data_IF_494162633971
#
_entry.id   IF_494162633971
#
_cell.length_a   1.000
_cell.length_b   1.000
_cell.length_c   1.000
_cell.angle_alpha   90.00
_cell.angle_beta   90.00
_cell.angle_gamma   90.00
#
_symmetry.space_group_name_H-M   'P 1'
#
loop_
_entity.id
_entity.type
_entity.pdbx_description
1 polymer ?
#
# COMPACT_ATOMS: atom_id res chain seq x y z
N UNK A 1 42.18 12.70 9.61
CA UNK A 1 40.98 12.53 10.04
C UNK A 1 39.95 11.67 10.35
N UNK A 2 39.51 11.30 11.55
CA UNK A 2 39.22 10.14 11.93
C UNK A 2 37.82 9.86 11.58
N UNK A 3 37.41 8.28 11.36
CA UNK A 3 36.19 7.90 11.23
C UNK A 3 35.26 8.41 11.97
N UNK A 4 35.01 8.42 13.25
CA UNK A 4 34.68 9.08 14.74
C UNK A 4 33.98 10.85 14.23
N UNK A 5 35.15 11.17 13.61
CA UNK A 5 35.32 12.89 13.61
C UNK A 5 34.05 13.34 12.22
N UNK A 6 34.31 12.63 10.84
CA UNK A 6 33.24 12.45 9.80
C UNK A 6 31.42 12.14 10.21
N UNK A 7 32.12 10.83 11.18
CA UNK A 7 30.46 10.31 11.58
C UNK A 7 29.52 11.10 12.09
N UNK A 8 30.29 11.91 12.98
CA UNK A 8 29.73 13.29 13.91
C UNK A 8 29.38 14.73 13.15
N UNK A 9 29.83 14.26 11.80
CA UNK A 9 29.77 15.63 10.96
C UNK A 9 28.71 15.44 10.18
N UNK A 10 28.40 14.17 9.87
CA UNK A 10 27.57 13.40 8.74
C UNK A 10 25.99 13.76 9.85
N UNK A 11 26.13 13.50 11.16
CA UNK A 11 24.96 13.15 11.92
C UNK A 11 24.67 15.13 11.87
N UNK A 12 25.91 15.94 12.06
CA UNK A 12 25.29 17.39 12.74
C UNK A 12 24.69 17.61 11.14
N UNK A 13 24.80 18.09 10.17
CA UNK A 13 24.50 17.85 8.79
C UNK A 13 23.27 17.15 8.60
N UNK A 14 23.13 15.88 9.01
CA UNK A 14 21.78 15.11 8.60
C UNK A 14 20.59 15.90 9.82
N UNK A 15 20.80 16.27 10.95
CA UNK A 15 19.74 16.91 12.01
C UNK A 15 19.42 18.21 11.45
N UNK A 16 20.47 19.53 11.15
CA UNK A 16 20.45 20.58 10.59
C UNK A 16 19.21 20.58 9.18
N UNK A 17 19.46 19.70 8.35
CA UNK A 17 18.76 19.33 7.02
C UNK A 17 17.14 18.45 7.57
N UNK A 18 17.13 17.92 8.20
CA UNK A 18 16.06 16.89 8.81
C UNK A 18 15.13 17.87 9.28
N UNK A 19 15.33 19.33 10.17
CA UNK A 19 14.26 20.00 10.26
C UNK A 19 13.90 21.07 9.01
N UNK A 20 14.56 21.07 8.13
CA UNK A 20 14.37 21.70 6.87
C UNK A 20 12.95 20.86 5.87
N UNK A 21 13.43 19.52 5.55
CA UNK A 21 13.19 18.66 5.17
C UNK A 21 11.52 18.25 6.07
N UNK A 22 11.13 18.02 6.50
CA UNK A 22 10.36 17.97 7.59
C UNK A 22 9.20 19.22 7.96
N UNK A 23 9.75 20.26 7.84
CA UNK A 23 8.77 22.06 8.03
C UNK A 23 9.13 22.69 6.92
N UNK A 24 9.41 22.06 5.52
CA UNK A 24 8.93 23.00 4.43
C UNK A 24 7.95 22.60 3.94
N UNK A 25 6.85 23.96 3.85
CA UNK A 25 5.64 23.85 2.96
C UNK A 25 5.74 23.16 1.42
N UNK A 26 7.24 22.82 0.92
CA UNK A 26 7.39 22.19 -0.30
C UNK A 26 7.48 20.53 0.02
N UNK A 27 7.33 20.49 1.38
CA UNK A 27 7.39 18.37 1.61
C UNK A 27 5.89 18.19 2.27
N UNK A 28 4.84 19.17 2.18
CA UNK A 28 3.66 18.92 2.74
C UNK A 28 2.70 17.68 2.28
N UNK A 29 3.01 17.77 0.83
CA UNK A 29 1.84 16.76 -0.22
C UNK A 29 2.22 15.56 0.01
N UNK A 30 4.35 15.58 0.73
CA UNK A 30 4.67 13.95 1.16
C UNK A 30 3.84 13.45 2.07
N UNK A 31 3.17 13.94 2.94
CA UNK A 31 2.65 13.59 4.09
C UNK A 31 1.25 13.22 3.52
N UNK A 32 0.39 14.28 2.79
CA UNK A 32 -0.51 13.78 1.85
C UNK A 32 -1.13 12.60 0.89
N UNK A 33 0.49 11.85 0.44
CA UNK A 33 0.72 10.72 -0.27
C UNK A 33 1.10 9.87 1.02
N UNK A 34 1.58 9.65 2.38
CA UNK A 34 2.00 8.87 3.05
C UNK A 34 -0.04 8.21 4.12
N UNK A 35 -0.45 9.65 3.89
CA UNK A 35 -1.74 9.37 5.17
C UNK A 35 -2.91 9.15 4.39
N UNK A 36 -2.76 9.20 2.55
CA UNK A 36 -3.82 8.92 1.80
C UNK A 36 -4.63 7.64 2.05
N UNK A 37 -3.60 6.70 1.97
CA UNK A 37 -4.22 5.22 2.44
C UNK A 37 -5.43 4.90 4.11
N UNK A 38 -4.28 5.96 4.99
CA UNK A 38 -5.10 5.76 6.37
C UNK A 38 -6.44 6.51 6.01
N UNK A 39 -6.29 7.68 5.37
CA UNK A 39 -8.04 8.10 5.46
C UNK A 39 -9.40 7.45 4.45
N UNK A 40 -8.70 6.29 3.50
CA UNK A 40 -9.58 5.46 2.80
C UNK A 40 -9.94 4.56 3.85
N UNK A 41 -9.05 3.77 4.41
CA UNK A 41 -9.29 2.62 5.41
C UNK A 41 -10.34 3.27 7.08
N UNK A 42 -10.45 5.24 7.17
CA UNK A 42 -10.96 5.12 8.06
C UNK A 42 -12.02 5.35 7.87
N UNK A 43 -12.23 5.65 6.52
CA UNK A 43 -13.59 6.49 5.67
C UNK A 43 -14.43 4.95 5.52
N UNK A 44 -13.27 3.99 4.93
CA UNK A 44 -14.21 2.46 5.27
C UNK A 44 -14.56 2.09 6.83
N UNK A 45 -14.14 2.13 7.43
CA UNK A 45 -14.30 1.78 8.96
C UNK A 45 -15.78 2.64 9.40
N UNK A 46 -16.04 3.99 9.52
CA UNK A 46 -17.29 4.81 9.54
C UNK A 46 -18.41 4.16 8.65
N UNK A 47 -18.08 3.93 7.33
CA UNK A 47 -18.99 2.96 6.51
C UNK A 47 -19.38 1.71 7.25
N UNK A 48 -18.89 1.11 7.26
CA UNK A 48 -18.93 -0.54 8.23
C UNK A 48 -19.90 -0.31 9.37
N UNK A 49 -19.13 0.53 10.52
CA UNK A 49 -20.05 0.84 11.81
C UNK A 49 -21.38 1.25 11.34
N UNK A 50 -21.52 2.56 10.71
CA UNK A 50 -22.56 2.97 9.67
C UNK A 50 -23.83 1.58 9.55
N UNK A 51 -23.31 0.92 8.86
CA UNK A 51 -24.08 -0.59 8.31
C UNK A 51 -24.66 -1.09 8.98
N UNK A 52 -23.68 -1.78 9.89
CA UNK A 52 -23.61 -2.60 11.32
C UNK A 52 -25.18 -1.66 12.15
N UNK A 53 -24.50 -0.55 12.83
CA UNK A 53 -25.32 0.58 12.72
C UNK A 53 -27.51 -0.06 12.11
N UNK A 54 -27.05 0.48 11.35
CA UNK A 54 -28.83 0.11 10.58
C UNK A 54 -28.71 -1.28 10.31
N UNK A 55 -28.26 -2.36 10.31
CA UNK A 55 -28.59 -3.60 10.26
C UNK A 55 -29.12 -3.62 11.80
N UNK A 56 -28.53 -3.87 12.57
CA UNK A 56 -28.64 -4.01 13.77
C UNK A 56 -30.00 -3.32 14.77
N UNK A 57 -30.36 -2.33 14.21
CA UNK A 57 -31.51 -1.46 14.65
C UNK A 57 -32.96 -1.99 13.70
N UNK A 58 -32.67 -3.06 12.97
CA UNK A 58 -34.10 -3.97 12.00
C UNK A 58 -34.59 -5.28 13.32
N UNK A 59 -33.59 -5.90 13.23
CA UNK A 59 -33.56 -7.02 13.81
C UNK A 59 -32.14 -7.71 13.79
N UNK A 60 -31.54 -8.49 15.13
CA UNK A 60 -30.49 -9.72 15.37
C UNK A 60 -31.07 -10.55 15.85
N UNK A 61 -30.45 -11.82 14.55
CA UNK A 61 -31.34 -12.80 14.51
C UNK A 61 -29.63 -13.75 15.54
N UNK A 62 -30.06 -14.86 16.24
CA UNK A 62 -29.31 -15.70 16.78
C UNK A 62 -28.66 -16.44 16.11
N UNK A 63 -26.90 -16.48 16.12
CA UNK A 63 -26.42 -17.34 15.02
C UNK A 63 -26.47 -18.71 15.30
N UNK A 64 -26.79 -19.35 15.78
CA UNK A 64 -28.05 -21.06 15.62
C UNK A 64 -29.10 -20.81 14.93
N UNK A 65 -30.06 -19.13 14.97
CA UNK A 65 -30.45 -19.40 14.24
C UNK A 65 -30.92 -19.38 13.15
N UNK A 66 -29.75 -18.81 12.30
CA UNK A 66 -29.52 -18.52 10.92
C UNK A 66 -28.84 -19.65 10.15
N UNK A 67 -27.94 -20.65 10.65
CA UNK A 67 -27.50 -22.02 10.64
C UNK A 67 -28.60 -23.13 10.48
N UNK A 68 -29.54 -22.95 11.29
CA UNK A 68 -30.51 -23.60 10.89
C UNK A 68 -31.28 -23.82 10.20
N UNK A 69 -30.97 -22.95 8.82
CA UNK A 69 -32.21 -22.72 7.20
C UNK A 69 -31.42 -23.66 6.56
N UNK A 70 -32.24 -24.23 5.79
CA UNK A 70 -31.87 -25.36 4.80
C UNK A 70 -32.39 -25.11 3.60
N UNK A 71 -31.69 -24.94 2.04
CA UNK A 71 -32.59 -25.52 1.09
C UNK A 71 -33.29 -26.35 0.49
N UNK A 72 -34.52 -25.67 -0.18
CA UNK A 72 -35.83 -26.33 -0.10
C UNK A 72 -36.66 -25.72 1.12
N UNK A 73 -36.89 -25.18 2.20
CA UNK A 73 -37.59 -24.46 2.93
C UNK A 73 -38.55 -23.77 2.34
N UNK A 74 -39.89 -23.55 2.56
CA UNK A 74 -40.45 -22.58 2.38
C UNK A 74 -39.98 -21.46 2.88
N UNK A 75 -40.92 -20.44 2.40
CA UNK A 75 -41.10 -18.85 2.49
C UNK A 75 -41.17 -18.90 3.68
N UNK A 76 -42.33 -19.19 4.16
CA UNK A 76 -43.57 -19.02 5.30
C UNK A 76 -42.79 -19.39 6.79
N UNK A 77 -42.50 -20.96 6.46
CA UNK A 77 -41.96 -21.21 7.51
C UNK A 77 -40.53 -20.61 7.79
N UNK A 78 -40.06 -20.27 7.00
CA UNK A 78 -38.56 -19.20 7.30
C UNK A 78 -38.69 -17.90 8.28
N UNK A 79 -39.64 -17.06 7.60
CA UNK A 79 -39.97 -16.22 8.15
C UNK A 79 -40.85 -15.96 9.29
N UNK A 80 -41.33 -17.19 9.69
CA UNK A 80 -42.08 -17.64 10.86
C UNK A 80 -40.87 -17.95 11.95
N UNK A 81 -39.96 -18.62 12.18
CA UNK A 81 -38.60 -18.98 12.72
C UNK A 81 -37.70 -17.52 12.49
N UNK A 82 -37.48 -17.33 11.40
CA UNK A 82 -36.34 -15.99 11.53
C UNK A 82 -36.69 -14.37 11.85
N UNK A 83 -38.16 -14.30 12.07
CA UNK A 83 -39.09 -13.56 11.88
C UNK A 83 -38.78 -12.62 11.19
N UNK A 84 -38.42 -11.18 11.22
CA UNK A 84 -38.96 -10.01 10.42
C UNK A 84 -37.28 -9.78 9.87
N UNK A 85 -37.33 -9.87 8.49
CA UNK A 85 -36.05 -9.56 7.67
C UNK A 85 -35.61 -8.02 7.49
N UNK A 86 -34.24 -7.83 7.40
CA UNK A 86 -33.73 -6.70 7.91
C UNK A 86 -33.70 -6.37 6.64
N UNK A 87 -33.72 -6.71 5.53
CA UNK A 87 -34.47 -6.07 3.81
C UNK A 87 -34.87 -7.10 3.42
N UNK A 88 -36.42 -6.58 2.96
CA UNK A 88 -36.68 -8.18 1.89
C UNK A 88 -37.23 -7.14 0.73
N UNK A 89 -36.94 -8.02 -0.79
CA UNK A 89 -36.99 -7.46 -1.87
C UNK A 89 -37.40 -8.35 -2.96
N UNK A 90 -38.70 -8.10 -3.34
CA UNK A 90 -39.53 -8.89 -4.29
C UNK A 90 -39.25 -8.55 -5.80
N UNK A 91 -39.05 -9.58 -6.49
CA UNK A 91 -38.98 -8.79 -7.68
C UNK A 91 -39.49 -10.18 -8.83
N UNK A 92 -40.47 -9.80 -9.63
CA UNK A 92 -41.03 -10.55 -10.46
C UNK A 92 -39.78 -10.18 -11.82
N UNK A 93 -39.67 -11.71 -12.75
CA UNK A 93 -39.17 -11.46 -13.91
C UNK A 93 -40.23 -12.47 -15.06
N UNK A 94 -40.38 -11.86 -16.11
CA UNK A 94 -41.10 -12.62 -17.13
C UNK A 94 -39.99 -13.41 -18.16
N UNK A 95 -39.93 -14.86 -18.13
CA UNK A 95 -39.00 -15.91 -18.73
C UNK A 95 -40.23 -16.40 -20.22
N UNK A 96 -39.57 -15.55 -21.37
CA UNK A 96 -40.15 -16.25 -22.62
C UNK A 96 -39.35 -17.43 -22.91
N UNK A 97 -39.91 -18.60 -22.53
CA UNK A 97 -39.76 -20.35 -23.34
C UNK A 97 -39.04 -20.28 -24.68
N UNK A 98 -38.52 -20.73 -24.83
CA UNK A 98 -37.71 -21.03 -26.57
C UNK A 98 -38.32 -21.33 -27.38
N UNK A 99 -39.45 -22.20 -27.06
CA UNK A 99 -40.85 -22.63 -28.42
C UNK A 99 -41.83 -21.75 -27.69
N UNK A 100 -41.81 -20.22 -28.50
CA UNK A 100 -42.95 -19.51 -28.07
C UNK A 100 -44.68 -19.85 -27.69
N UNK A 101 -44.79 -19.56 -26.72
CA UNK A 101 -46.16 -19.04 -26.51
C UNK A 101 -46.49 -18.70 -24.83
N UNK A 102 -45.48 -19.47 -23.84
CA UNK A 102 -45.72 -19.42 -22.55
C UNK A 102 -45.10 -18.07 -21.83
N UNK A 103 -45.03 -16.88 -21.46
CA UNK A 103 -44.46 -16.48 -20.27
C UNK A 103 -44.99 -16.55 -19.11
N UNK A 104 -43.84 -17.20 -18.92
CA UNK A 104 -43.66 -17.66 -17.07
C UNK A 104 -43.27 -16.62 -16.71
N UNK A 105 -43.97 -16.07 -15.39
CA UNK A 105 -42.94 -15.36 -14.26
C UNK A 105 -42.71 -15.73 -13.15
N UNK A 106 -41.48 -15.90 -13.14
CA UNK A 106 -40.95 -16.63 -11.77
C UNK A 106 -40.78 -15.43 -11.03
N UNK A 107 -41.29 -15.86 -9.69
CA UNK A 107 -41.31 -15.08 -8.32
C UNK A 107 -40.18 -15.19 -7.63
N UNK A 108 -38.93 -13.73 -7.64
CA UNK A 108 -38.26 -14.23 -6.90
C UNK A 108 -38.25 -13.44 -5.71
N UNK A 109 -37.90 -13.49 -4.71
CA UNK A 109 -37.82 -13.08 -3.06
C UNK A 109 -36.78 -13.15 -2.77
N UNK A 110 -35.65 -12.02 -2.07
CA UNK A 110 -34.34 -12.07 -1.81
C UNK A 110 -34.72 -11.30 -0.22
N UNK A 111 -34.51 -12.23 1.08
CA UNK A 111 -34.76 -12.03 2.66
C UNK A 111 -33.39 -11.80 2.67
N UNK A 112 -32.13 -10.97 3.36
CA UNK A 112 -31.75 -10.85 4.54
C UNK A 112 -31.47 -10.64 5.63
N UNK A 113 -30.65 -11.44 6.38
CA UNK A 113 -30.92 -11.30 8.06
C UNK A 113 -29.24 -10.91 8.24
N UNK A 114 -29.69 -10.38 9.55
CA UNK A 114 -28.02 -9.67 10.18
C UNK A 114 -27.83 -10.78 11.68
N UNK A 115 -26.76 -11.48 12.26
CA UNK A 115 -26.81 -12.11 13.19
C UNK A 115 -26.15 -11.43 14.39
N UNK A 116 -25.48 -10.04 14.02
CA UNK A 116 -24.77 -9.40 14.93
C UNK A 116 -23.17 -9.25 13.56
N UNK A 117 -22.56 -10.31 13.11
CA UNK A 117 -21.58 -10.16 12.50
C UNK A 117 -21.34 -10.46 11.07
N UNK A 118 -22.34 -11.72 10.66
CA UNK A 118 -22.59 -11.97 9.57
C UNK A 118 -23.74 -11.59 8.71
N UNK A 119 -24.22 -11.51 7.39
CA UNK A 119 -24.65 -11.43 6.48
C UNK A 119 -25.42 -12.42 5.91
N UNK A 120 -26.75 -13.17 6.04
CA UNK A 120 -27.54 -13.79 5.13
C UNK A 120 -28.31 -13.47 4.08
N UNK A 121 -27.94 -13.55 3.40
CA UNK A 121 -28.80 -13.63 1.81
C UNK A 121 -29.71 -14.81 1.40
N UNK A 122 -30.84 -14.61 1.71
CA UNK A 122 -31.33 -15.98 1.53
C UNK A 122 -32.28 -15.50 -0.01
N UNK A 123 -32.24 -16.19 -1.12
CA UNK A 123 -32.50 -16.00 -2.66
C UNK A 123 -33.94 -17.46 -2.55
N UNK A 124 -35.05 -16.79 -2.89
CA UNK A 124 -36.15 -17.67 -3.19
C UNK A 124 -36.34 -17.24 -4.27
N UNK A 125 -36.88 -18.68 -5.37
CA UNK A 125 -37.80 -18.76 -6.45
C UNK A 125 -38.61 -19.75 -6.16
N UNK A 126 -39.84 -18.84 -6.55
CA UNK A 126 -41.37 -19.56 -6.61
C UNK A 126 -41.66 -20.29 -5.23
N UNK A 127 -41.17 -19.15 -3.92
CA UNK A 127 -41.78 -19.58 -2.94
C UNK A 127 -40.93 -20.26 -1.94
N UNK A 128 -39.84 -21.25 -2.30
CA UNK A 128 -39.03 -21.58 -1.90
C UNK A 128 -37.35 -21.69 -1.86
N UNK A 129 -36.74 -21.73 -1.07
CA UNK A 129 -35.27 -21.23 -0.48
C UNK A 129 -34.36 -22.21 -1.81
N UNK A 130 -33.80 -21.57 -2.70
CA UNK A 130 -32.64 -22.03 -3.42
C UNK A 130 -31.31 -21.95 -2.77
N UNK A 131 -30.76 -21.00 -2.76
CA UNK A 131 -29.41 -20.16 -2.20
C UNK A 131 -29.74 -19.51 -0.92
N UNK A 132 -28.60 -20.02 -0.23
CA UNK A 132 -27.87 -19.52 0.74
C UNK A 132 -26.29 -18.48 0.75
N UNK A 133 -26.77 -17.58 0.79
CA UNK A 133 -25.21 -16.84 0.87
C UNK A 133 -25.00 -15.91 2.25
N UNK A 134 -23.98 -16.90 3.33
CA UNK A 134 -23.44 -16.10 4.11
C UNK A 134 -22.53 -15.74 4.19
N UNK A 135 -21.74 -13.90 4.38
CA UNK A 135 -21.05 -13.46 4.44
C UNK A 135 -20.72 -12.67 5.53
N UNK A 136 -19.36 -12.68 6.01
CA UNK A 136 -19.11 -11.63 6.59
C UNK A 136 -18.75 -10.65 6.52
N UNK A 137 -19.36 -9.80 7.11
CA UNK A 137 -19.29 -8.11 6.88
C UNK A 137 -17.92 -7.46 7.14
N UNK A 138 -17.56 -7.85 7.72
CA UNK A 138 -16.02 -7.52 8.08
C UNK A 138 -14.84 -9.06 8.63
N UNK A 139 -14.10 -9.13 7.23
CA UNK A 139 -13.36 -10.44 8.02
C UNK A 139 -11.87 -9.88 8.32
N UNK A 140 -11.01 -10.30 8.70
CA UNK A 140 -9.65 -9.95 9.15
C UNK A 140 -8.99 -10.38 7.63
N UNK A 141 -9.38 -11.52 6.53
CA UNK A 141 -8.47 -11.42 5.69
C UNK A 141 -8.51 -11.03 4.63
N UNK A 142 -10.11 -10.04 4.44
CA UNK A 142 -10.56 -9.54 3.31
C UNK A 142 -9.70 -8.41 3.96
N UNK A 143 -9.87 -7.85 4.91
CA UNK A 143 -9.07 -6.61 4.87
C UNK A 143 -7.18 -6.54 5.30
N UNK A 144 -6.88 -7.74 5.02
CA UNK A 144 -5.37 -8.08 5.16
C UNK A 144 -5.35 -7.84 3.43
N UNK A 145 -6.10 -8.45 3.00
CA UNK A 145 -5.95 -8.53 1.32
C UNK A 145 -5.96 -6.78 0.84
N UNK A 146 -6.91 -6.39 0.96
CA UNK A 146 -7.36 -5.11 0.88
C UNK A 146 -6.03 -4.24 1.60
N UNK A 147 -4.99 -4.18 2.24
CA UNK A 147 -4.41 -3.28 2.78
C UNK A 147 -2.81 -3.98 2.22
N UNK A 148 -2.67 -4.86 1.54
CA UNK A 148 -1.63 -6.20 0.94
C UNK A 148 -1.77 -4.77 -0.51
N UNK A 149 -2.99 -4.98 -1.22
CA UNK A 149 -2.99 -4.44 -2.34
C UNK A 149 -2.74 -3.07 -2.33
N UNK A 150 -3.53 -2.42 -1.24
CA UNK A 150 -2.54 -0.76 -1.49
C UNK A 150 -1.37 -0.45 -1.05
N UNK A 151 -0.96 -1.52 -0.15
CA UNK A 151 0.85 -1.38 0.05
C UNK A 151 1.34 -1.66 -1.39
N UNK A 152 0.88 -2.74 -2.08
CA UNK A 152 1.51 -2.81 -3.28
C UNK A 152 1.37 -1.74 -4.20
N UNK A 153 0.68 -1.64 -4.79
CA UNK A 153 0.12 -0.92 -5.92
C UNK A 153 0.00 0.79 -5.43
N UNK A 154 -0.37 0.92 -4.37
CA UNK A 154 -0.23 2.70 -3.90
C UNK A 154 1.13 3.21 -3.20
N UNK A 155 1.29 2.43 -1.88
CA UNK A 155 2.62 2.56 -1.14
C UNK A 155 4.08 2.58 -2.15
N UNK A 156 4.14 1.00 -2.53
CA UNK A 156 5.76 0.98 -2.93
C UNK A 156 6.09 1.73 -4.41
N UNK A 157 4.68 1.25 -5.50
CA UNK A 157 4.44 1.63 -6.67
C UNK A 157 4.69 3.64 -6.84
N UNK A 158 3.38 4.42 -5.48
CA UNK A 158 3.41 5.47 -5.96
C UNK A 158 3.82 6.82 -4.93
N UNK A 159 3.57 5.62 -3.81
CA UNK A 159 3.49 6.68 -2.66
C UNK A 159 4.95 7.18 -2.36
N UNK A 160 6.04 6.34 -2.22
CA UNK A 160 7.26 6.18 -1.73
C UNK A 160 8.14 6.62 -3.27
N UNK A 161 7.98 6.44 -4.40
CA UNK A 161 8.28 6.28 -5.41
C UNK A 161 8.21 8.04 -5.27
N UNK A 162 7.14 8.80 -5.56
CA UNK A 162 7.31 10.00 -5.65
C UNK A 162 7.75 10.74 -4.35
N UNK A 163 7.43 10.15 -3.19
CA UNK A 163 7.48 10.68 -2.13
C UNK A 163 9.18 10.76 -1.81
N UNK A 164 10.04 9.79 -2.61
CA UNK A 164 11.60 10.01 -2.81
C UNK A 164 11.87 10.63 -3.43
N UNK A 165 10.95 10.90 -5.12
CA UNK A 165 11.59 11.99 -5.80
C UNK A 165 11.31 13.62 -4.96
N UNK A 166 10.24 13.36 -4.45
CA UNK A 166 10.19 14.98 -3.99
C UNK A 166 10.61 15.40 -2.53
N UNK A 167 11.45 13.96 -2.28
CA UNK A 167 11.85 14.70 -1.21
C UNK A 167 13.69 14.86 -1.54
N UNK A 168 14.41 13.86 -1.95
CA UNK A 168 15.95 13.51 -2.31
C UNK A 168 16.16 14.52 -4.06
N UNK A 169 15.26 14.65 -4.74
CA UNK A 169 15.63 15.06 -5.86
C UNK A 169 15.41 16.97 -5.17
N UNK A 170 14.96 17.43 -4.26
CA UNK A 170 15.03 19.12 -3.61
C UNK A 170 16.09 19.39 -2.86
N UNK A 171 17.16 18.29 -2.23
CA UNK A 171 18.14 18.25 -1.27
C UNK A 171 19.37 18.83 -1.96
N UNK A 172 19.68 18.47 -2.78
CA UNK A 172 20.50 19.26 -4.33
C UNK A 172 19.84 20.21 -4.93
N UNK A 173 19.14 19.70 -5.48
CA UNK A 173 18.86 21.09 -6.95
C UNK A 173 17.92 21.92 -6.37
N UNK A 174 17.06 22.04 -5.27
CA UNK A 174 16.15 22.98 -4.35
C UNK A 174 17.31 23.91 -4.05
N UNK A 175 18.68 23.75 -3.40
CA UNK A 175 19.87 24.58 -3.01
C UNK A 175 20.55 24.83 -4.12
N UNK A 176 20.79 24.20 -5.19
CA UNK A 176 21.02 24.61 -6.59
C UNK A 176 20.46 26.17 -6.86
N UNK A 177 18.86 25.62 -7.22
CA UNK A 177 18.23 26.98 -7.96
C UNK A 177 17.67 28.19 -6.37
N UNK A 178 18.09 27.74 -5.43
CA UNK A 178 17.77 28.91 -4.83
C UNK A 178 19.47 29.59 -4.71
N UNK A 179 20.29 29.15 -5.06
CA UNK A 179 21.51 29.61 -5.01
C UNK A 179 22.26 29.07 -4.10
N UNK A 180 21.87 28.76 -2.68
CA UNK A 180 22.71 28.87 -1.57
C UNK A 180 23.38 27.57 -1.61
N UNK A 181 23.94 26.42 -2.39
CA UNK A 181 24.71 25.87 -2.26
C UNK A 181 26.30 25.84 -2.37
N UNK A 182 26.50 26.88 -2.32
CA UNK A 182 28.17 27.47 -2.54
C UNK A 182 28.45 27.87 -1.07
N UNK A 183 27.23 28.20 0.15
CA UNK A 183 27.75 28.06 1.58
C UNK A 183 27.95 26.91 2.06
N UNK A 184 27.63 26.12 1.39
CA UNK A 184 28.38 24.45 1.63
C UNK A 184 29.69 24.19 1.28
N UNK A 185 29.84 24.57 0.38
CA UNK A 185 30.89 24.19 -0.08
C UNK A 185 31.98 24.81 0.11
N UNK A 186 31.94 26.00 0.88
CA UNK A 186 32.89 26.88 1.51
C UNK A 186 32.71 26.71 3.24
N UNK A 187 32.12 25.68 3.60
CA UNK A 187 31.75 25.35 4.91
C UNK A 187 33.36 24.23 4.70
N UNK A 188 34.21 23.82 5.53
CA UNK A 188 35.05 22.70 5.57
C UNK A 188 34.95 21.95 5.92
N UNK A 189 33.94 21.15 5.26
CA UNK A 189 33.09 19.67 5.14
C UNK A 189 33.58 19.55 3.84
N UNK A 190 34.08 17.68 3.75
CA UNK A 190 34.17 17.16 2.61
C UNK A 190 33.51 17.00 1.65
N UNK A 191 33.42 17.05 0.56
CA UNK A 191 31.84 16.85 0.27
C UNK A 191 30.93 15.65 0.16
N UNK A 192 32.18 14.70 0.26
CA UNK A 192 31.80 12.85 0.43
C UNK A 192 30.69 13.44 1.56
N UNK A 193 30.89 13.66 3.34
CA UNK A 193 30.31 13.92 4.11
C UNK A 193 29.17 14.81 4.21
N UNK A 194 29.29 15.72 3.03
CA UNK A 194 28.42 16.58 2.73
C UNK A 194 26.82 15.77 2.11
N UNK A 195 27.36 15.25 1.47
CA UNK A 195 26.42 14.17 0.35
C UNK A 195 25.88 13.11 1.58
N UNK A 196 26.46 12.74 2.45
CA UNK A 196 25.98 11.70 3.34
C UNK A 196 25.51 12.00 4.27
N UNK A 197 25.89 13.33 4.77
CA UNK A 197 24.18 13.90 6.12
C UNK A 197 22.98 14.16 5.18
N UNK A 198 23.32 14.65 4.11
CA UNK A 198 21.89 15.11 3.10
C UNK A 198 21.07 13.39 2.87
N UNK A 199 22.09 12.70 2.35
CA UNK A 199 21.20 11.41 1.91
C UNK A 199 20.89 11.16 3.47
N UNK A 200 21.11 10.78 4.46
CA UNK A 200 20.67 10.20 6.15
C UNK A 200 19.72 11.35 6.70
N UNK A 201 19.48 12.68 6.28
CA UNK A 201 18.66 13.66 6.43
C UNK A 201 17.21 12.83 5.92
N UNK A 202 17.54 12.85 4.52
CA UNK A 202 16.16 12.01 3.55
C UNK A 202 16.11 11.21 3.92
N UNK A 203 16.45 10.54 4.16
CA UNK A 203 16.14 8.83 4.60
C UNK A 203 15.60 9.06 5.88
N UNK A 204 16.11 9.24 6.82
CA UNK A 204 15.26 9.53 8.12
C UNK A 204 13.88 10.23 7.97
N UNK A 205 13.73 11.10 7.35
CA UNK A 205 12.49 11.97 7.08
C UNK A 205 11.41 11.06 6.21
N UNK A 206 12.04 10.32 5.27
CA UNK A 206 10.89 9.47 4.49
C UNK A 206 10.63 8.21 5.42
N UNK A 207 11.98 7.05 6.10
CA UNK A 207 11.12 6.83 6.92
C UNK A 207 10.28 6.63 7.73
N UNK A 208 10.44 7.48 8.58
CA UNK A 208 9.96 8.26 9.22
C UNK A 208 8.11 8.46 8.75
N UNK A 209 8.34 9.18 7.98
CA UNK A 209 7.00 9.64 6.97
C UNK A 209 6.53 8.26 6.40
N UNK A 210 6.79 7.21 5.83
CA UNK A 210 6.37 6.43 4.70
C UNK A 210 6.40 5.19 6.01
N UNK A 211 7.04 4.61 6.56
CA UNK A 211 7.13 3.77 7.94
C UNK A 211 5.64 4.26 8.97
N UNK A 212 6.05 5.17 9.28
CA UNK A 212 4.45 5.61 10.43
C UNK A 212 3.18 5.84 9.48
N UNK A 213 3.44 6.27 8.06
CA UNK A 213 2.01 6.20 7.19
C UNK A 213 1.37 4.84 7.03
N UNK A 214 2.64 3.78 6.88
CA UNK A 214 2.27 2.80 6.70
C UNK A 214 1.75 1.93 8.14
N UNK A 215 2.32 2.01 9.11
CA UNK A 215 2.40 1.11 10.04
C UNK A 215 0.81 1.97 10.90
N UNK A 216 0.30 3.14 11.09
CA UNK A 216 -0.63 3.94 10.98
C UNK A 216 -1.99 2.88 10.18
N UNK A 217 -1.58 2.84 8.96
CA UNK A 217 -2.81 2.54 7.69
C UNK A 217 -2.94 0.90 8.01
N UNK A 218 -2.27 0.08 8.61
CA UNK A 218 -1.96 -0.69 9.43
C UNK A 218 -3.06 -1.01 10.37
N UNK A 219 -2.85 -0.12 11.35
CA UNK A 219 -3.71 -0.04 12.46
C UNK A 219 -5.11 0.67 12.34
N UNK A 220 -5.42 0.98 11.26
CA UNK A 220 -6.82 1.49 10.60
C UNK A 220 -7.48 0.45 9.97
N UNK A 221 -6.91 -0.40 9.20
CA UNK A 221 -7.04 -1.79 8.56
C UNK A 221 -7.91 -2.60 10.24
N UNK A 222 -7.26 -2.69 11.03
CA UNK A 222 -7.74 -3.34 11.99
C UNK A 222 -8.68 -3.27 13.03
N UNK A 223 -9.05 -1.46 12.90
CA UNK A 223 -9.79 -1.30 13.57
C UNK A 223 -11.73 -1.74 13.79
N UNK A 224 -11.89 -2.06 12.24
CA UNK A 224 -13.69 -2.42 12.04
C UNK A 224 -13.72 -3.75 12.23
N UNK A 225 -12.50 -4.46 12.93
CA UNK A 225 -12.77 -5.83 13.06
C UNK A 225 -12.69 -6.35 14.38
N UNK A 226 -13.35 -7.55 14.96
CA UNK A 226 -13.81 -7.46 16.33
C UNK A 226 -12.47 -7.89 17.48
N UNK A 227 -12.94 -7.50 18.28
CA UNK A 227 -11.64 -7.69 19.18
C UNK A 227 -10.98 -8.98 19.57
N UNK A 228 -12.01 -9.38 19.45
CA UNK A 228 -11.76 -11.29 19.96
C UNK A 228 -10.56 -11.68 18.43
N UNK A 229 -11.45 -11.25 17.87
CA UNK A 229 -10.22 -11.73 16.64
C UNK A 229 -8.64 -10.80 16.36
N UNK A 230 -9.13 -9.84 16.70
CA UNK A 230 -8.03 -9.04 16.29
C UNK A 230 -6.87 -9.28 17.90
N UNK A 231 -7.44 -10.07 19.02
CA UNK A 231 -6.31 -10.60 19.79
C UNK A 231 -5.97 -11.69 19.93
N UNK A 232 -6.61 -12.78 18.50
CA UNK A 232 -5.92 -13.79 18.34
C UNK A 232 -5.04 -13.61 16.90
N UNK A 233 -5.02 -12.58 16.28
CA UNK A 233 -4.47 -12.16 15.21
C UNK A 233 -2.96 -11.73 16.06
N UNK A 234 -3.19 -10.79 16.79
CA UNK A 234 -2.18 -10.48 17.43
C UNK A 234 -0.98 -11.25 18.42
N UNK A 235 -1.57 -12.38 19.00
CA UNK A 235 -1.04 -13.62 19.29
C UNK A 235 -0.34 -14.15 18.19
N UNK A 236 -0.75 -14.43 17.47
CA UNK A 236 0.14 -14.86 16.08
C UNK A 236 0.57 -13.86 14.61
N UNK A 237 0.82 -13.75 13.63
CA UNK A 237 1.48 -13.27 12.62
C UNK A 237 1.26 -11.40 12.74
N UNK A 238 0.26 -10.90 13.28
CA UNK A 238 0.27 -9.58 13.50
C UNK A 238 1.81 -8.64 13.40
N UNK A 239 2.27 -8.46 14.45
CA UNK A 239 3.28 -8.00 14.86
C UNK A 239 4.48 -8.35 13.88
N UNK A 240 4.57 -9.39 13.15
CA UNK A 240 5.33 -10.15 12.28
C UNK A 240 5.38 -9.17 11.06
N UNK A 241 4.00 -9.33 10.45
CA UNK A 241 3.33 -8.69 9.01
C UNK A 241 3.42 -7.33 9.40
N UNK A 242 3.36 -6.49 10.68
CA UNK A 242 3.50 -4.85 10.86
C UNK A 242 4.98 -4.32 10.17
N UNK A 243 5.69 -5.29 11.18
CA UNK A 243 7.12 -4.72 10.57
C UNK A 243 7.83 -5.42 9.42
N UNK A 244 7.10 -6.45 8.51
CA UNK A 244 7.61 -6.77 7.21
C UNK A 244 6.99 -5.54 6.36
N UNK A 245 5.86 -4.94 6.35
CA UNK A 245 5.76 -3.90 5.58
C UNK A 245 6.36 -2.58 5.86
N UNK A 246 6.45 -2.27 6.85
CA UNK A 246 7.42 -1.14 8.07
C UNK A 246 9.17 -1.40 7.13
N UNK A 247 9.40 -2.44 7.87
CA UNK A 247 10.66 -2.58 6.95
C UNK A 247 11.02 -2.72 5.42
N UNK A 248 9.87 -3.31 4.50
CA UNK A 248 9.91 -3.03 3.21
C UNK A 248 9.42 -1.37 3.06
N UNK A 249 8.63 -0.69 3.57
CA UNK A 249 8.89 0.71 3.04
C UNK A 249 10.21 1.56 3.17
N UNK A 250 10.67 0.79 4.99
CA UNK A 250 12.04 1.44 5.14
C UNK A 250 13.23 1.55 4.03
N UNK A 251 13.40 0.16 3.55
CA UNK A 251 13.89 -0.52 2.07
C UNK A 251 13.73 -0.24 0.81
N UNK A 252 12.45 0.62 0.73
CA UNK A 252 11.69 1.07 -0.43
C UNK A 252 12.63 2.77 -0.73
N UNK A 253 12.74 3.45 0.67
CA UNK A 253 12.83 4.44 0.81
C UNK A 253 14.75 4.54 0.92
N UNK A 254 15.52 3.97 1.26
CA UNK A 254 16.74 3.45 0.99
C UNK A 254 17.21 3.32 -0.50
N UNK A 255 16.01 2.08 -1.21
CA UNK A 255 16.64 1.95 -2.97
C UNK A 255 16.55 3.36 -3.45
N UNK A 256 15.17 3.69 -3.74
CA UNK A 256 14.92 4.68 -4.08
C UNK A 256 15.17 6.07 -3.99
N UNK A 257 15.45 6.19 -2.43
CA UNK A 257 16.34 7.65 -2.27
C UNK A 257 17.61 7.85 -2.51
N UNK A 258 18.50 6.66 -3.05
CA UNK A 258 19.83 6.57 -3.73
C UNK A 258 19.48 7.04 -5.02
N UNK A 259 19.15 6.79 -5.56
CA UNK A 259 18.73 6.82 -6.76
C UNK A 259 18.39 8.09 -7.21
N UNK A 260 17.26 8.43 -6.35
CA UNK A 260 17.03 9.95 -6.82
C UNK A 260 17.86 11.20 -6.04
N UNK A 261 18.67 10.80 -5.11
CA UNK A 261 19.72 11.68 -4.71
C UNK A 261 20.69 11.62 -5.68
N UNK A 262 21.39 10.39 -6.20
CA UNK A 262 22.14 10.62 -7.82
C UNK A 262 21.42 10.90 -8.64
N UNK A 263 20.61 11.55 -9.13
CA UNK A 263 19.75 12.29 -10.38
C UNK A 263 19.58 13.39 -9.98
N UNK A 264 19.60 14.03 -8.85
CA UNK A 264 19.48 15.53 -8.49
C UNK A 264 20.57 15.94 -8.08
N UNK A 265 21.65 15.54 -8.19
CA UNK A 265 22.89 15.69 -8.90
C UNK A 265 23.31 15.77 -9.97
N UNK A 266 23.31 14.77 -10.67
CA UNK A 266 23.55 14.64 -12.30
C UNK A 266 22.76 14.99 -13.52
N UNK A 267 21.33 14.92 -12.93
CA UNK A 267 20.71 15.37 -14.35
C UNK A 267 20.14 17.06 -13.91
N UNK A 268 19.87 17.99 -14.93
CA UNK A 268 19.71 19.35 -14.74
C UNK A 268 17.69 19.35 -14.58
N UNK A 269 16.89 18.42 -15.14
CA UNK A 269 15.83 18.34 -15.26
C UNK A 269 15.40 17.24 -14.19
N UNK A 270 14.40 17.55 -13.38
CA UNK A 270 14.45 16.16 -12.67
C UNK A 270 13.30 15.27 -13.24
N UNK A 271 12.70 15.95 -13.79
CA UNK A 271 11.32 14.78 -14.64
C UNK A 271 11.26 13.64 -15.50
N UNK A 272 12.77 13.98 -15.80
CA UNK A 272 13.41 12.71 -16.75
C UNK A 272 13.39 11.75 -16.19
N UNK A 273 14.46 11.25 -15.09
CA UNK A 273 14.68 10.32 -14.19
C UNK A 273 13.80 10.00 -13.19
N UNK A 274 12.97 10.91 -13.33
CA UNK A 274 11.39 10.33 -12.71
C UNK A 274 10.61 9.54 -13.80
N UNK A 275 10.54 10.16 -15.20
CA UNK A 275 10.22 9.32 -16.63
C UNK A 275 10.63 7.55 -16.51
N UNK A 276 11.60 8.10 -16.55
CA UNK A 276 12.91 6.56 -17.18
C UNK A 276 12.49 5.56 -15.93
N UNK A 277 12.61 6.27 -14.69
CA UNK A 277 12.51 4.86 -13.48
C UNK A 277 10.96 4.69 -13.43
N UNK A 278 9.56 4.76 -14.05
CA UNK A 278 8.45 5.04 -13.35
C UNK A 278 8.09 4.30 -14.49
N UNK A 279 8.47 4.32 -15.73
CA UNK A 279 8.34 3.37 -17.05
C UNK A 279 9.24 2.17 -16.64
N UNK A 280 10.40 2.25 -16.40
CA UNK A 280 11.19 1.11 -15.61
C UNK A 280 10.22 0.07 -14.76
N UNK A 281 10.18 0.70 -13.61
CA UNK A 281 9.32 -0.42 -12.69
C UNK A 281 7.87 -0.54 -13.36
N UNK A 282 7.42 0.28 -13.83
CA UNK A 282 5.90 0.12 -14.35
C UNK A 282 5.98 -1.23 -15.59
N UNK A 283 7.24 -1.57 -16.29
CA UNK A 283 7.57 -2.92 -16.91
C UNK A 283 8.19 -3.35 -16.45
N UNK A 284 8.32 -3.45 -15.01
CA UNK A 284 9.26 -4.60 -14.75
C UNK A 284 8.85 -6.02 -14.69
N UNK A 285 7.10 -5.97 -14.63
CA UNK A 285 6.47 -7.41 -14.83
C UNK A 285 6.30 -8.55 -15.93
N UNK A 286 6.78 -7.31 -17.52
CA UNK A 286 7.24 -7.88 -17.95
C UNK A 286 8.26 -8.00 -18.86
N UNK A 287 9.45 -7.48 -18.35
CA UNK A 287 11.44 -7.93 -18.77
C UNK A 287 11.57 -9.24 -18.15
N UNK A 288 12.61 -9.55 -18.90
CA UNK A 288 13.50 -10.58 -18.20
C UNK A 288 14.00 -10.88 -17.35
N UNK A 289 13.97 -12.30 -16.41
CA UNK A 289 14.38 -11.77 -14.93
C UNK A 289 16.13 -11.07 -14.38
N UNK A 290 16.68 -10.97 -15.35
CA UNK A 290 18.12 -10.23 -15.08
C UNK A 290 17.69 -9.10 -15.05
N UNK A 291 16.57 -8.66 -15.88
CA UNK A 291 16.27 -7.31 -15.68
C UNK A 291 15.39 -6.47 -15.04
N UNK A 292 15.13 -7.82 -14.02
CA UNK A 292 14.09 -7.58 -13.08
C UNK A 292 14.69 -7.74 -11.85
N UNK A 293 15.58 -7.91 -11.86
CA UNK A 293 16.73 -7.70 -10.21
C UNK A 293 17.43 -6.51 -10.43
N UNK A 294 17.57 -5.61 -11.65
CA UNK A 294 18.05 -4.33 -11.11
C UNK A 294 16.98 -3.25 -10.75
N UNK A 295 15.55 -3.98 -10.71
CA UNK A 295 14.66 -2.84 -9.97
C UNK A 295 14.99 -2.71 -8.43
N UNK A 296 14.15 -1.87 -7.67
CA UNK A 296 14.61 -1.71 -6.34
C UNK A 296 13.14 -2.32 -5.52
N UNK A 297 12.28 -2.36 -6.68
CA UNK A 297 10.29 -3.46 -6.53
C UNK A 297 10.74 -3.85 -6.47
N UNK A 298 11.74 -5.13 -6.97
CA UNK A 298 12.05 -6.62 -7.03
C UNK A 298 12.71 -7.16 -5.63
N UNK A 299 13.37 -6.64 -5.15
CA UNK A 299 13.57 -6.99 -3.74
C UNK A 299 12.55 -6.49 -2.63
N UNK A 300 12.17 -5.27 -2.63
CA UNK A 300 11.48 -4.85 -1.72
C UNK A 300 10.00 -5.25 -1.80
N UNK A 301 9.80 -6.21 -2.82
CA UNK A 301 8.29 -7.34 -2.63
C UNK A 301 8.39 -8.62 -2.24
N UNK A 302 9.86 -8.82 -2.73
CA UNK A 302 10.39 -10.22 -1.89
C UNK A 302 10.10 -9.82 -0.45
N UNK A 303 10.07 -8.91 0.13
CA UNK A 303 9.87 -9.02 1.43
C UNK A 303 8.80 -9.00 2.25
N UNK A 304 7.88 -8.51 1.38
CA UNK A 304 6.58 -8.07 1.73
C UNK A 304 5.72 -9.58 2.28
N UNK A 305 5.47 -9.65 3.30
CA UNK A 305 4.68 -10.65 3.88
C UNK A 305 3.43 -11.73 2.79
N UNK A 306 3.12 -11.06 2.31
CA UNK A 306 1.86 -11.52 1.10
C UNK A 306 2.59 -11.42 -0.07
N UNK A 307 2.13 -11.86 -1.55
CA UNK A 307 2.36 -11.55 -2.59
C UNK A 307 1.28 -10.59 -3.04
N UNK A 308 1.77 -9.77 -3.90
CA UNK A 308 0.99 -8.93 -4.75
C UNK A 308 -0.60 -9.56 -5.35
N UNK A 309 -1.64 -9.07 -4.82
CA UNK A 309 -2.79 -9.75 -5.29
C UNK A 309 -2.94 -9.16 -6.57
N UNK A 310 -2.87 -10.86 -7.32
CA UNK A 310 -3.74 -10.54 -8.79
C UNK A 310 -4.90 -10.31 -9.21
N UNK A 311 -4.95 -9.20 -10.18
CA UNK A 311 -6.21 -8.79 -10.55
C UNK A 311 -7.40 -10.32 -10.86
N UNK A 312 -8.64 -10.50 -10.58
CA UNK A 312 -9.25 -11.27 -10.81
C UNK A 312 -9.68 -10.63 -12.61
N UNK A 313 -9.51 -11.37 -13.09
CA UNK A 313 -9.41 -11.47 -14.76
C UNK A 313 -8.41 -11.35 -15.63
N UNK A 314 -6.97 -11.29 -15.02
CA UNK A 314 -5.76 -11.70 -15.50
C UNK A 314 -6.12 -13.08 -16.74
N UNK A 315 -5.78 -13.16 -18.09
CA UNK A 315 -5.55 -14.31 -18.80
C UNK A 315 -4.47 -14.83 -18.05
N UNK A 316 -4.71 -16.52 -18.20
CA UNK A 316 -3.81 -17.61 -17.97
C UNK A 316 -2.39 -17.04 -18.52
N UNK A 317 -2.59 -16.96 -19.92
CA UNK A 317 -1.18 -16.35 -20.41
C UNK A 317 -0.49 -15.25 -20.19
N UNK A 318 -1.15 -14.18 -19.34
CA UNK A 318 -0.77 -13.02 -18.91
C UNK A 318 -0.14 -13.56 -17.82
N UNK A 319 -0.88 -14.38 -17.17
CA UNK A 319 -0.15 -14.99 -15.73
C UNK A 319 1.07 -15.59 -16.11
N UNK A 320 1.05 -16.31 -16.55
CA UNK A 320 2.63 -17.05 -17.15
C UNK A 320 3.60 -15.44 -17.30
N UNK A 321 3.67 -15.18 -18.09
CA UNK A 321 4.74 -14.32 -18.42
C UNK A 321 4.55 -13.09 -17.31
N UNK A 322 3.54 -12.54 -16.23
CA UNK A 322 3.76 -12.16 -15.10
C UNK A 322 4.40 -12.43 -14.10
N UNK A 323 5.18 -13.95 -14.46
CA UNK A 323 5.73 -14.92 -12.99
C UNK A 323 7.04 -14.35 -12.82
N UNK A 324 7.01 -13.55 -11.90
CA UNK A 324 7.90 -12.71 -11.09
C UNK A 324 9.20 -13.69 -10.97
N UNK A 325 10.09 -13.22 -10.92
CA UNK A 325 11.33 -13.69 -10.70
C UNK A 325 11.24 -14.31 -9.21
N UNK A 326 12.14 -15.46 -9.24
CA UNK A 326 11.98 -16.46 -7.72
C UNK A 326 12.15 -15.44 -6.85
N UNK A 327 11.34 -15.43 -5.90
CA UNK A 327 11.10 -14.41 -4.53
C UNK A 327 12.82 -14.60 -4.27
N UNK A 328 13.38 -14.13 -4.58
CA UNK A 328 14.59 -14.28 -3.32
C UNK A 328 14.67 -13.72 -2.07
N UNK A 329 15.34 -14.96 -1.00
CA UNK A 329 14.99 -14.72 0.11
C UNK A 329 15.43 -13.17 0.83
N UNK A 330 14.69 -13.40 1.79
CA UNK A 330 14.47 -12.37 2.29
C UNK A 330 16.07 -11.49 3.26
N UNK A 331 16.83 -12.54 3.11
CA UNK A 331 18.08 -11.74 3.58
C UNK A 331 19.04 -11.20 2.80
N UNK A 332 19.10 -12.27 1.12
CA UNK A 332 19.62 -11.69 0.32
C UNK A 332 19.13 -10.41 -0.50
N UNK A 333 17.61 -10.29 -0.57
CA UNK A 333 16.84 -9.15 -1.11
C UNK A 333 17.68 -7.45 -0.10
N UNK A 334 17.63 -8.17 1.09
CA UNK A 334 18.27 -6.79 2.12
C UNK A 334 19.85 -6.37 1.59
N UNK A 335 20.34 -7.54 1.18
CA UNK A 335 21.96 -7.55 0.99
C UNK A 335 21.87 -7.16 -0.50
N UNK A 336 21.33 -7.19 -1.02
CA UNK A 336 21.35 -6.84 -2.70
C UNK A 336 20.89 -5.56 -3.12
N UNK A 337 19.91 -4.92 -2.00
CA UNK A 337 19.45 -3.43 -2.06
C UNK A 337 20.43 -2.41 -1.33
N UNK A 338 20.59 -3.60 -0.15
CA UNK A 338 22.10 -2.46 0.42
C UNK A 338 23.14 -2.39 -0.66
N UNK A 339 23.39 -3.01 -1.42
CA UNK A 339 24.70 -3.43 -2.15
C UNK A 339 24.10 -2.04 -3.20
N UNK A 340 23.51 -2.53 -4.14
CA UNK A 340 22.63 -1.43 -4.95
C UNK A 340 22.79 0.21 -4.62
N UNK A 341 21.94 0.13 -3.43
CA UNK A 341 21.99 1.63 -2.82
C UNK A 341 23.66 1.83 -2.23
N UNK A 342 24.43 1.48 -2.02
CA UNK A 342 26.19 1.67 -1.97
C UNK A 342 26.57 1.95 -2.98
N UNK A 343 26.99 1.11 -3.96
CA UNK A 343 27.04 1.80 -5.07
C UNK A 343 26.98 2.86 -6.14
N UNK A 344 25.41 3.13 -6.07
CA UNK A 344 24.98 3.95 -6.32
C UNK A 344 25.36 5.64 -5.33
N UNK A 345 25.38 5.57 -4.50
CA UNK A 345 25.80 6.44 -3.22
C UNK A 345 27.63 6.69 -3.42
N UNK A 346 28.33 5.43 -3.71
CA UNK A 346 29.51 5.88 -4.02
C UNK A 346 29.76 6.38 -5.58
N UNK A 347 29.37 6.35 -6.65
CA UNK A 347 29.18 7.18 -7.76
C UNK A 347 28.68 8.25 -7.70
N UNK A 348 27.69 8.77 -6.80
CA UNK A 348 27.17 9.70 -6.33
C UNK A 348 28.28 10.65 -5.58
N UNK A 349 29.13 10.05 -4.78
CA UNK A 349 30.03 10.80 -3.99
C UNK A 349 30.97 11.29 -4.58
N UNK A 350 31.62 10.16 -6.58
CA UNK A 350 32.26 10.87 -6.95
C UNK A 350 32.44 12.02 -8.10
N UNK A 351 31.17 11.80 -8.21
CA UNK A 351 30.45 12.89 -9.13
C UNK A 351 30.65 14.18 -8.37
N UNK A 352 29.93 14.65 -7.32
CA UNK A 352 29.90 15.33 -6.45
C UNK A 352 31.42 15.70 -6.13
N UNK A 353 32.17 15.38 -6.01
CA UNK A 353 33.78 15.85 -5.97
C UNK A 353 34.30 16.77 -7.48
N UNK A 354 33.65 16.39 -8.09
CA UNK A 354 33.87 17.08 -9.89
C UNK A 354 32.96 18.02 -9.94
N UNK A 355 32.18 18.40 -9.15
CA UNK A 355 31.51 19.66 -9.46
C UNK A 355 31.37 20.68 -9.53
N UNK A 356 31.43 21.51 -10.37
CA UNK A 356 31.81 22.93 -10.74
C UNK A 356 30.14 23.51 -10.61
N UNK A 357 30.10 25.00 -9.40
CA UNK A 357 28.83 25.25 -9.68
C UNK A 357 29.04 26.44 -10.54
N UNK A 358 28.62 26.94 -11.79
CA UNK A 358 28.83 28.11 -12.17
C UNK A 358 27.15 28.34 -12.54
N UNK A 359 27.18 29.20 -11.55
CA UNK A 359 25.91 30.30 -11.78
C UNK A 359 25.78 31.08 -12.90
N UNK A 360 26.67 31.28 -13.69
CA UNK A 360 26.69 32.16 -14.84
C UNK A 360 25.99 31.38 -16.16
N UNK A 361 25.20 30.76 -16.20
CA UNK A 361 24.92 29.85 -17.33
C UNK A 361 23.51 29.53 -17.21
N UNK A 362 23.14 30.66 -17.05
CA UNK A 362 20.79 30.75 -17.66
C UNK A 362 20.74 31.08 -18.55
#
# INVERSE_FOLDING_TARGET
MTLNFRSRQIWTIARLELRRVFFSRRSFWVYGLALFPLLIFVMQTIAVEYQKRTLSAVNTISPALMDSVREGERVEAVLERLGKPSRDREYSFRRRERDGEEEVRIHNRQLHYWDGQRRANLIFQEGVLQNIHIRQLVSIDLQRLMYNGVFHYYYLKLAIFFGCLGIFMNLFRGEMLDKTLHFWLLAPARRDVLLAGKYLAGLLAASVIFGTGAALTYGAMLWPVESAEVRTFFAGPALEQMLRYSAAALLACLGYGSVFLAAGLLVRNPIIPAVVLLMWESANGFLPAVLQKLSVLHYVQSLCPMPAPVEEGTPALVRMFLAPAPATSWPLAVLGLCSLTAAILYLAAQAVKRLEINYGGD
#
